data_IF_483965322779
#
_entry.id   IF_483965322779
#
_cell.length_a   1.000
_cell.length_b   1.000
_cell.length_c   1.000
_cell.angle_alpha   90.00
_cell.angle_beta   90.00
_cell.angle_gamma   90.00
#
_symmetry.space_group_name_H-M   'P 1'
#
loop_
_entity.id
_entity.type
_entity.pdbx_description
1 polymer ?
#
# COMPACT_ATOMS: atom_id res chain seq x y z
N UNK A 1 -10.35 48.37 10.32
CA UNK A 1 -9.88 47.38 11.42
C UNK A 1 -11.10 46.79 11.84
N UNK A 2 -11.57 46.02 11.44
CA UNK A 2 -12.88 45.16 11.97
C UNK A 2 -12.78 43.71 12.16
N UNK A 3 -12.37 43.52 13.44
CA UNK A 3 -12.08 42.10 14.56
C UNK A 3 -13.83 41.48 14.74
N UNK A 4 -13.68 40.30 14.15
CA UNK A 4 -14.63 39.32 14.39
C UNK A 4 -14.39 38.23 14.22
N UNK A 5 -14.24 37.51 15.10
CA UNK A 5 -13.89 35.99 15.34
C UNK A 5 -15.29 35.16 15.09
N UNK A 6 -15.25 34.70 14.34
CA UNK A 6 -16.51 33.73 14.30
C UNK A 6 -16.27 32.00 14.70
N UNK A 7 -16.84 32.35 15.73
CA UNK A 7 -16.67 30.43 16.53
C UNK A 7 -17.28 29.37 15.03
N UNK A 8 -16.53 29.11 15.06
CA UNK A 8 -16.87 27.43 14.67
C UNK A 8 -17.26 26.74 15.11
N UNK A 9 -18.68 26.42 15.52
CA UNK A 9 -19.45 25.11 16.42
C UNK A 9 -18.48 24.10 16.09
N UNK A 10 -18.22 23.40 17.62
CA UNK A 10 -17.26 22.19 17.60
C UNK A 10 -18.58 20.87 17.32
N UNK A 11 -18.90 20.25 16.44
CA UNK A 11 -19.60 19.52 16.21
C UNK A 11 -18.88 18.23 16.71
N UNK A 12 -19.74 18.10 18.26
CA UNK A 12 -19.92 16.78 18.76
C UNK A 12 -21.33 16.00 18.07
N UNK A 13 -20.28 14.58 18.04
CA UNK A 13 -21.39 13.79 17.60
C UNK A 13 -22.53 13.39 18.49
N UNK A 14 -23.94 13.15 18.02
CA UNK A 14 -24.68 13.15 19.17
C UNK A 14 -24.90 11.89 18.91
N UNK A 15 -25.14 10.78 19.77
CA UNK A 15 -25.61 9.43 19.79
C UNK A 15 -26.30 9.22 19.09
N UNK A 16 -26.96 7.83 18.24
CA UNK A 16 -27.84 7.08 17.94
C UNK A 16 -28.55 7.69 16.63
N UNK A 17 -28.03 6.05 15.24
CA UNK A 17 -28.36 6.05 14.50
C UNK A 17 -28.02 4.64 13.98
N UNK A 18 -28.34 3.44 14.29
CA UNK A 18 -27.89 2.60 13.61
C UNK A 18 -28.18 2.08 12.47
N UNK A 19 -27.29 2.53 11.72
CA UNK A 19 -27.23 2.56 10.21
C UNK A 19 -26.04 0.86 9.81
N UNK A 20 -26.63 0.00 8.71
CA UNK A 20 -25.87 -0.53 8.06
C UNK A 20 -24.13 -0.68 8.30
N UNK A 21 -23.39 -1.10 9.17
CA UNK A 21 -22.03 -0.91 8.19
C UNK A 21 -21.10 0.05 7.98
N UNK A 22 -21.12 0.72 9.14
CA UNK A 22 -19.50 1.34 8.82
C UNK A 22 -18.31 0.97 9.36
N UNK A 23 -17.67 0.72 8.54
CA UNK A 23 -16.12 0.32 8.92
C UNK A 23 -15.38 0.71 9.70
N UNK A 24 -14.54 0.55 9.92
CA UNK A 24 -13.49 0.90 11.00
C UNK A 24 -12.27 1.95 10.18
N UNK A 25 -12.35 3.05 10.70
CA UNK A 25 -11.39 4.04 10.38
C UNK A 25 -10.11 4.69 11.12
N UNK A 26 -10.03 3.83 12.12
CA UNK A 26 -9.05 4.20 13.12
C UNK A 26 -7.62 3.80 12.80
N UNK A 27 -6.80 4.77 12.70
CA UNK A 27 -5.48 4.47 12.29
C UNK A 27 -5.29 4.34 10.77
N UNK A 28 -6.46 5.20 9.74
CA UNK A 28 -6.09 4.63 8.48
C UNK A 28 -6.02 6.32 7.75
N UNK A 29 -4.49 6.53 7.32
CA UNK A 29 -4.63 7.73 6.38
C UNK A 29 -5.33 7.61 5.17
N UNK A 30 -6.05 9.21 5.05
CA UNK A 30 -6.13 9.14 3.57
C UNK A 30 -5.54 10.41 3.00
N UNK A 31 -5.46 10.60 1.68
CA UNK A 31 -4.50 11.14 0.93
C UNK A 31 -5.76 12.20 0.70
N UNK A 32 -6.82 11.71 0.03
CA UNK A 32 -7.68 12.72 -0.66
C UNK A 32 -8.73 12.33 0.00
N UNK A 33 -9.97 13.20 0.65
CA UNK A 33 -11.57 13.57 0.89
C UNK A 33 -11.99 12.00 0.04
N UNK A 34 -11.96 11.81 -1.72
CA UNK A 34 -12.40 10.56 -1.89
C UNK A 34 -12.18 9.41 -1.92
N UNK A 35 -10.84 8.99 -0.99
CA UNK A 35 -10.08 7.72 -0.82
C UNK A 35 -10.80 7.03 0.26
N UNK A 36 -11.16 8.11 0.98
CA UNK A 36 -11.91 8.11 2.24
C UNK A 36 -13.48 7.28 2.02
N UNK A 37 -13.86 7.88 0.93
CA UNK A 37 -15.28 7.51 0.07
C UNK A 37 -15.26 5.78 -0.08
N UNK A 38 -13.93 5.68 -0.63
CA UNK A 38 -13.52 4.25 -1.14
C UNK A 38 -13.28 3.32 -0.18
N UNK A 39 -13.23 3.54 1.23
CA UNK A 39 -12.33 2.91 2.15
C UNK A 39 -13.74 1.63 2.50
N UNK A 40 -14.61 2.06 2.16
CA UNK A 40 -15.93 0.81 2.24
C UNK A 40 -15.82 -0.37 1.60
N UNK A 41 -15.53 -0.54 0.31
CA UNK A 41 -15.02 -1.33 -0.46
C UNK A 41 -13.65 -1.50 -0.69
N UNK A 42 -12.58 -1.49 0.08
CA UNK A 42 -11.08 -1.64 0.17
C UNK A 42 -11.04 -2.70 0.88
N UNK A 43 -11.85 -2.26 2.29
CA UNK A 43 -11.78 -2.93 3.98
C UNK A 43 -12.67 -4.30 3.63
N UNK A 44 -13.59 -4.39 3.04
CA UNK A 44 -14.06 -5.88 2.29
C UNK A 44 -13.33 -6.66 1.54
N UNK A 45 -12.51 -6.19 0.67
CA UNK A 45 -11.79 -6.92 -0.40
C UNK A 45 -10.84 -7.86 0.55
N UNK A 46 -10.71 -9.10 -0.01
CA UNK A 46 -9.91 -10.08 0.01
C UNK A 46 -8.67 -9.65 0.03
N UNK A 47 -7.57 -9.87 0.25
CA UNK A 47 -6.06 -9.93 0.06
C UNK A 47 -5.45 -11.18 0.25
N UNK A 48 -4.49 -11.77 -1.26
CA UNK A 48 -4.56 -12.34 -1.05
C UNK A 48 -2.89 -12.89 -0.30
N UNK A 49 -2.90 -13.87 0.35
CA UNK A 49 -1.81 -14.00 1.80
C UNK A 49 -0.17 -14.62 0.47
N UNK A 50 0.85 -13.43 0.59
CA UNK A 50 1.55 -14.53 -0.55
C UNK A 50 2.40 -15.42 0.26
N UNK A 51 2.37 -16.36 -0.71
CA UNK A 51 3.34 -17.90 0.43
C UNK A 51 5.05 -17.41 0.02
N UNK A 52 5.63 -17.49 1.06
CA UNK A 52 7.20 -18.04 1.52
C UNK A 52 6.94 -19.19 0.96
N UNK A 53 8.49 -19.74 0.65
CA UNK A 53 9.07 -20.58 0.34
C UNK A 53 9.32 -21.49 1.91
N UNK A 54 8.41 -23.06 1.42
CA UNK A 54 8.69 -23.62 2.40
C UNK A 54 9.62 -24.33 2.81
N UNK A 55 10.42 -24.36 4.41
CA UNK A 55 11.68 -25.28 4.85
C UNK A 55 12.20 -25.86 3.95
N UNK A 56 11.62 -26.85 3.45
CA UNK A 56 12.00 -27.71 2.52
C UNK A 56 12.52 -27.45 1.13
N UNK A 57 11.73 -26.44 0.88
CA UNK A 57 12.30 -25.77 -0.57
C UNK A 57 13.88 -24.79 -0.25
N UNK A 58 14.15 -24.38 0.87
CA UNK A 58 15.26 -23.94 0.93
C UNK A 58 16.50 -24.74 1.54
N UNK A 59 15.68 -25.99 2.44
CA UNK A 59 17.14 -27.40 1.67
C UNK A 59 17.86 -27.43 0.41
N UNK A 60 16.76 -26.87 -0.37
CA UNK A 60 16.84 -27.48 -1.57
C UNK A 60 18.24 -26.93 -2.39
N UNK A 61 19.40 -26.90 -2.23
CA UNK A 61 20.49 -25.63 -2.72
C UNK A 61 20.44 -25.20 -4.30
N UNK A 62 19.81 -26.37 -5.53
CA UNK A 62 19.55 -25.85 -6.76
C UNK A 62 18.24 -25.02 -6.77
N UNK A 63 17.44 -25.02 -6.41
CA UNK A 63 16.26 -24.37 -5.79
C UNK A 63 16.64 -23.17 -5.43
N UNK A 64 17.59 -22.89 -3.85
CA UNK A 64 18.08 -21.88 -4.09
C UNK A 64 18.64 -20.97 -4.48
N UNK A 65 19.64 -21.69 -5.07
CA UNK A 65 20.94 -21.33 -6.14
C UNK A 65 19.77 -20.91 -7.40
N UNK A 66 19.06 -21.38 -8.07
CA UNK A 66 18.28 -20.98 -9.00
C UNK A 66 17.06 -18.86 -8.83
N UNK A 67 16.32 -19.17 -7.63
CA UNK A 67 16.34 -18.05 -6.94
C UNK A 67 17.59 -16.76 -6.37
N UNK A 68 18.49 -16.91 -6.54
CA UNK A 68 19.60 -16.21 -5.75
C UNK A 68 19.95 -15.26 -7.84
N UNK A 69 20.21 -16.32 -8.02
CA UNK A 69 20.63 -16.14 -9.77
C UNK A 69 19.23 -15.41 -10.63
N UNK A 70 18.59 -15.14 -10.27
CA UNK A 70 17.26 -14.35 -10.46
C UNK A 70 17.14 -13.56 -10.07
N UNK A 71 17.53 -13.21 -8.89
CA UNK A 71 17.23 -12.14 -8.15
C UNK A 71 16.11 -11.85 -7.21
N UNK A 72 15.20 -13.03 -7.23
CA UNK A 72 14.00 -13.37 -6.71
C UNK A 72 13.91 -13.93 -5.07
N UNK A 73 15.21 -13.99 -4.57
CA UNK A 73 15.16 -14.87 -3.15
C UNK A 73 14.29 -13.75 -2.09
N UNK A 74 14.63 -12.60 -1.95
CA UNK A 74 14.00 -11.58 -1.35
C UNK A 74 12.20 -11.61 -1.47
N UNK A 75 12.01 -11.60 -2.22
CA UNK A 75 10.70 -11.67 -2.80
C UNK A 75 10.07 -12.94 -2.56
N UNK A 76 10.57 -14.66 -2.26
CA UNK A 76 10.01 -15.63 -1.92
C UNK A 76 10.49 -15.64 -0.52
N UNK A 77 11.15 -15.34 -0.27
CA UNK A 77 11.68 -15.36 1.77
C UNK A 77 11.90 -15.02 2.45
N UNK A 78 11.65 -14.79 3.91
CA UNK A 78 11.63 -13.56 4.70
C UNK A 78 11.06 -12.44 4.42
N UNK A 79 9.69 -12.70 4.05
CA UNK A 79 8.70 -11.72 4.32
C UNK A 79 8.10 -11.51 5.34
N UNK A 80 8.53 -10.96 6.06
CA UNK A 80 8.01 -10.55 7.51
C UNK A 80 6.69 -10.77 7.27
N UNK A 81 5.87 -10.47 8.35
CA UNK A 81 4.68 -10.03 8.76
C UNK A 81 3.71 -9.04 8.23
N UNK A 82 2.58 -9.30 7.31
CA UNK A 82 1.99 -8.36 6.65
C UNK A 82 0.90 -7.48 7.44
N UNK A 83 0.89 -6.68 7.90
CA UNK A 83 -0.36 -5.80 8.64
C UNK A 83 -1.66 -5.54 7.13
N UNK A 84 -2.57 -6.49 7.10
CA UNK A 84 -3.15 -6.45 6.07
C UNK A 84 -4.05 -5.11 6.08
N UNK A 85 -4.22 -4.16 7.42
CA UNK A 85 -4.95 -2.58 7.15
C UNK A 85 -4.46 -1.66 6.66
N UNK A 86 -2.18 -1.93 6.41
CA UNK A 86 -1.82 -0.66 5.87
C UNK A 86 -1.86 -1.73 4.52
N UNK A 87 -1.73 -2.56 4.25
CA UNK A 87 -2.16 -2.61 2.75
C UNK A 87 -2.96 -2.46 1.69
N UNK A 88 -4.39 -2.11 2.86
CA UNK A 88 -5.76 -1.52 2.71
C UNK A 88 -5.49 -0.24 2.54
N UNK A 89 -4.79 0.58 3.05
CA UNK A 89 -4.36 2.01 3.57
C UNK A 89 -3.46 2.81 2.55
N UNK A 90 -2.92 1.59 1.76
CA UNK A 90 -1.85 1.67 0.53
C UNK A 90 -2.84 1.58 -0.29
N UNK A 91 -4.03 0.72 -0.73
CA UNK A 91 -4.35 0.39 -2.03
C UNK A 91 -5.49 1.32 -2.56
N UNK A 92 -5.81 2.22 -1.01
CA UNK A 92 -7.22 2.84 -1.12
C UNK A 92 -6.43 4.58 -1.26
N UNK A 93 -5.28 4.44 -1.13
CA UNK A 93 -4.59 5.91 -1.57
C UNK A 93 -3.92 5.65 -3.09
N UNK A 94 -3.99 4.63 -3.92
CA UNK A 94 -3.36 4.89 -4.99
C UNK A 94 -4.39 5.43 -5.70
N UNK A 95 -3.37 6.77 -6.11
CA UNK A 95 -4.26 8.07 -6.98
C UNK A 95 -4.27 7.35 -8.44
N UNK A 96 -5.83 7.74 -9.14
CA UNK A 96 -5.85 7.73 -10.33
C UNK A 96 -4.63 7.82 -11.14
N UNK A 97 -4.41 9.09 -11.27
CA UNK A 97 -3.29 9.15 -12.58
C UNK A 97 -1.99 9.18 -11.59
N UNK A 98 -1.12 7.83 -10.87
CA UNK A 98 -0.24 7.39 -10.58
C UNK A 98 0.89 7.37 -11.72
N UNK A 99 0.23 6.74 -12.94
CA UNK A 99 1.03 6.27 -14.32
C UNK A 99 1.47 7.58 -14.63
N UNK A 100 0.75 8.64 -14.71
CA UNK A 100 1.58 9.90 -15.75
C UNK A 100 2.51 10.32 -15.48
N UNK A 101 3.34 10.52 -15.80
CA UNK A 101 4.52 11.62 -16.16
C UNK A 101 4.45 13.16 -15.67
N UNK A 102 3.11 13.08 -15.86
CA UNK A 102 3.04 14.94 -15.27
C UNK A 102 2.23 15.13 -14.34
N UNK A 103 1.83 13.98 -13.56
CA UNK A 103 1.02 14.42 -12.48
C UNK A 103 2.07 14.63 -11.32
N UNK A 104 1.77 15.17 -10.56
CA UNK A 104 2.16 15.48 -9.27
C UNK A 104 2.54 14.57 -8.33
N UNK A 105 0.92 13.24 -8.28
CA UNK A 105 1.13 12.21 -8.05
C UNK A 105 1.65 11.27 -8.58
N UNK A 106 2.21 11.50 -9.39
CA UNK A 106 3.27 10.32 -10.26
C UNK A 106 4.04 9.36 -9.49
N UNK A 107 3.76 8.41 -9.36
CA UNK A 107 4.54 6.83 -8.43
C UNK A 107 4.47 7.58 -6.72
N UNK A 108 3.65 8.15 -6.46
CA UNK A 108 3.80 8.11 -5.32
C UNK A 108 1.91 7.92 -4.83
N UNK A 109 2.07 7.38 -3.50
CA UNK A 109 1.08 6.75 -2.30
C UNK A 109 1.14 7.09 -1.44
N UNK A 110 0.13 7.83 -0.64
CA UNK A 110 -0.22 8.37 0.79
C UNK A 110 -0.36 7.28 1.85
N UNK A 111 0.64 7.21 2.73
CA UNK A 111 0.32 5.53 3.79
C UNK A 111 1.42 6.26 4.89
N UNK A 112 0.53 5.93 6.16
CA UNK A 112 1.00 6.46 7.21
C UNK A 112 1.13 7.82 8.22
N UNK A 113 0.42 8.91 6.90
CA UNK A 113 0.55 10.13 6.88
C UNK A 113 1.60 10.55 6.41
N UNK A 114 2.22 10.29 5.26
CA UNK A 114 3.13 10.25 3.79
C UNK A 114 3.10 9.94 3.02
N UNK A 115 4.04 10.78 2.05
CA UNK A 115 4.01 10.89 0.93
C UNK A 115 4.90 10.48 0.03
N UNK A 116 5.13 8.75 -0.14
CA UNK A 116 6.18 8.15 -0.33
C UNK A 116 5.98 7.67 -2.11
N UNK A 117 7.31 8.11 -2.70
CA UNK A 117 7.70 7.30 -4.00
C UNK A 117 7.82 5.95 -3.93
N UNK A 118 7.04 5.63 -5.00
CA UNK A 118 7.18 4.07 -5.04
C UNK A 118 7.06 3.97 -6.87
N UNK A 119 8.34 3.56 -7.13
CA UNK A 119 8.28 3.45 -8.96
C UNK A 119 9.19 1.91 -8.77
N UNK A 120 8.80 1.62 -9.96
CA UNK A 120 9.39 0.40 -10.53
C UNK A 120 11.31 0.13 -10.25
N UNK A 121 12.02 1.34 -10.18
CA UNK A 121 12.87 1.47 -9.37
C UNK A 121 13.42 1.54 -8.03
N UNK A 122 12.55 2.05 -7.72
CA UNK A 122 12.64 2.13 -6.20
C UNK A 122 12.09 0.86 -5.21
N UNK A 123 11.53 -0.31 -5.92
CA UNK A 123 10.83 -1.26 -5.26
C UNK A 123 11.97 -2.22 -6.05
N UNK A 124 12.90 -2.23 -7.00
CA UNK A 124 14.08 -3.26 -7.46
C UNK A 124 15.10 -2.80 -6.89
N UNK A 125 15.14 -1.60 -6.60
CA UNK A 125 16.54 -1.06 -5.50
C UNK A 125 16.40 -1.97 -3.90
N UNK A 126 15.58 -1.37 -3.51
CA UNK A 126 14.89 -2.18 -2.65
C UNK A 126 15.10 -3.64 -2.38
N UNK A 127 14.62 -4.33 -3.16
CA UNK A 127 14.98 -6.07 -3.49
C UNK A 127 16.04 -6.59 -3.75
N UNK A 128 17.36 -5.47 -3.85
CA UNK A 128 18.65 -5.96 -5.02
C UNK A 128 18.41 -6.47 -5.91
N UNK A 129 17.44 -5.87 -6.84
CA UNK A 129 17.39 -6.50 -7.84
C UNK A 129 18.03 -6.08 -9.24
N UNK A 130 18.46 -5.97 -10.42
CA UNK A 130 19.07 -5.37 -11.65
C UNK A 130 17.85 -4.41 -12.55
N UNK A 131 18.21 -3.11 -12.67
CA UNK A 131 17.62 -2.37 -13.76
C UNK A 131 17.70 -2.89 -14.76
N UNK A 132 18.60 -3.91 -15.45
CA UNK A 132 18.75 -4.09 -16.53
C UNK A 132 17.60 -4.83 -17.22
N UNK A 133 17.00 -4.72 -18.26
CA UNK A 133 15.80 -5.11 -19.17
C UNK A 133 16.11 -6.83 -19.21
N UNK A 134 15.30 -7.57 -18.58
CA UNK A 134 15.69 -9.25 -18.52
C UNK A 134 14.93 -9.74 -19.71
N UNK A 135 16.33 -10.34 -20.47
CA UNK A 135 15.32 -11.29 -21.39
C UNK A 135 14.25 -11.68 -21.69
N UNK A 136 12.73 -11.50 -22.59
CA UNK A 136 11.55 -12.29 -22.27
C UNK A 136 12.03 -13.63 -22.84
N UNK A 137 11.85 -14.45 -21.47
CA UNK A 137 11.97 -16.05 -21.78
C UNK A 137 10.00 -16.28 -22.59
N UNK A 138 10.92 -16.53 -23.82
CA UNK A 138 9.52 -17.40 -24.93
C UNK A 138 9.28 -18.93 -24.36
#
# INVERSE_FOLDING_TARGET
EYDVGKDVPSIVPSTSKKSAGEVPIDKVSFHFLEDAQRWKFIFHRRLALERELGKEALECEDIVNLFKDAGLLKTVWGIGDCYEKLVKEFLVNIPEDCDNPMSKEYQKVFVRGECVSFSPAVINKFLERSEEPQPELE
#
